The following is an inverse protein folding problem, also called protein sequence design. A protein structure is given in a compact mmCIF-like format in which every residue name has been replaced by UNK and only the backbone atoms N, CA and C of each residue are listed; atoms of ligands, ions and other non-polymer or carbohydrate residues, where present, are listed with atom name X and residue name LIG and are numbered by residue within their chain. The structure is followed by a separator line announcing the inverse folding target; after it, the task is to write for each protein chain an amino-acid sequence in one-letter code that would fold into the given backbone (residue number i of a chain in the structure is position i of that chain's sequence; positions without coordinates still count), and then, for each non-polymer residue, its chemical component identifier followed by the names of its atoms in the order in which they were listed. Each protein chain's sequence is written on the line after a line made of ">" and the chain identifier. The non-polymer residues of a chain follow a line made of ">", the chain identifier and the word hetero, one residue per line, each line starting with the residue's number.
data_IF_385746084919
#
_entry.id   IF_385746084919
#
_cell.length_a   1.000
_cell.length_b   1.000
_cell.length_c   1.000
_cell.angle_alpha   90.00
_cell.angle_beta   90.00
_cell.angle_gamma   90.00
#
_symmetry.space_group_name_H-M   'P 1'
#
loop_
_entity.id
_entity.type
_entity.pdbx_description
1 polymer ?
#
# COMPACT_ATOMS: atom_id res chain seq x y z
N UNK A 1 28.79 31.88 -3.39
CA UNK A 1 28.48 32.14 -2.50
C UNK A 1 27.64 32.97 -1.92
N UNK A 2 26.62 32.87 -1.60
CA UNK A 2 25.79 31.77 -0.37
C UNK A 2 24.43 32.16 -0.63
N UNK A 3 24.10 30.28 -0.53
CA UNK A 3 23.07 30.02 -0.22
C UNK A 3 22.37 30.07 1.24
N UNK A 4 21.96 31.57 1.12
CA UNK A 4 21.43 32.31 2.04
C UNK A 4 19.88 31.82 2.97
N UNK A 5 20.15 31.07 3.95
CA UNK A 5 18.64 30.69 4.23
C UNK A 5 17.89 31.69 4.30
N UNK A 6 16.61 31.37 3.55
CA UNK A 6 15.45 31.82 3.94
C UNK A 6 14.44 32.10 4.55
N UNK A 7 15.01 30.82 5.94
CA UNK A 7 13.91 30.70 6.54
C UNK A 7 13.05 31.87 7.15
N UNK A 8 13.81 32.98 7.45
CA UNK A 8 13.24 33.96 7.89
C UNK A 8 12.23 35.04 7.10
N UNK A 9 12.69 34.48 5.94
CA UNK A 9 11.60 35.67 4.34
C UNK A 9 10.12 34.15 4.16
N UNK A 10 10.88 33.31 4.63
CA UNK A 10 9.99 32.15 3.87
C UNK A 10 8.56 32.22 5.64
N UNK A 11 9.05 32.11 6.71
CA UNK A 11 8.37 32.07 7.96
C UNK A 11 7.38 33.46 7.98
N UNK A 12 7.87 34.26 7.65
CA UNK A 12 7.10 35.74 7.24
C UNK A 12 6.24 35.37 6.16
N UNK A 13 6.38 35.11 5.01
CA UNK A 13 5.58 34.60 4.16
C UNK A 13 4.47 33.81 4.44
N UNK A 14 4.39 32.40 4.94
CA UNK A 14 3.67 31.59 5.48
C UNK A 14 2.77 32.49 6.63
N UNK A 15 3.68 33.15 7.85
CA UNK A 15 2.72 33.95 8.49
C UNK A 15 1.35 34.39 8.18
N UNK A 16 2.20 35.29 7.19
CA UNK A 16 1.25 36.65 6.69
C UNK A 16 -0.26 36.09 5.79
N UNK A 17 0.50 34.36 4.81
CA UNK A 17 -0.42 33.91 4.04
C UNK A 17 -1.31 33.34 5.12
N UNK A 18 -1.24 32.77 6.53
CA UNK A 18 -2.08 31.86 7.32
C UNK A 18 -2.87 33.08 8.09
N UNK A 19 -2.49 34.41 8.01
CA UNK A 19 -2.97 35.77 9.05
C UNK A 19 -4.50 35.76 7.91
N UNK A 20 -4.13 35.66 7.11
CA UNK A 20 -4.68 36.60 5.55
C UNK A 20 -5.67 35.19 4.87
N UNK A 21 -5.71 34.12 5.52
CA UNK A 21 -6.82 33.04 4.87
C UNK A 21 -6.87 32.18 6.03
N UNK A 22 -7.29 33.11 7.53
CA UNK A 22 -7.53 32.46 8.80
C UNK A 22 -9.23 31.88 8.82
N UNK A 23 -9.89 32.81 7.93
CA UNK A 23 -11.00 32.81 8.22
C UNK A 23 -11.51 31.41 7.26
N UNK A 24 -10.71 30.73 6.22
CA UNK A 24 -10.87 29.93 5.48
C UNK A 24 -9.77 28.43 5.95
N UNK A 25 -9.27 28.36 6.91
CA UNK A 25 -8.02 27.71 7.38
C UNK A 25 -9.12 26.15 7.56
N UNK A 26 -8.67 25.16 6.91
CA UNK A 26 -8.98 23.78 7.33
C UNK A 26 -8.09 23.38 8.29
N UNK A 27 -8.42 23.35 9.54
CA UNK A 27 -7.27 22.12 10.11
C UNK A 27 -7.39 20.96 9.42
N UNK A 28 -6.06 20.25 9.37
CA UNK A 28 -5.51 18.72 8.81
C UNK A 28 -6.36 18.15 10.18
N UNK A 29 -7.08 17.13 9.63
CA UNK A 29 -7.82 16.12 10.58
C UNK A 29 -7.13 14.54 10.09
N UNK A 30 -6.09 13.68 11.00
CA UNK A 30 -5.65 12.72 11.02
C UNK A 30 -6.52 11.44 10.50
N UNK A 31 -5.79 10.78 9.52
CA UNK A 31 -6.98 9.71 8.92
C UNK A 31 -7.40 8.50 10.06
N UNK A 32 -8.45 8.41 9.76
CA UNK A 32 -9.02 6.99 10.57
C UNK A 32 -8.18 5.87 10.55
N UNK A 33 -8.32 5.41 12.08
CA UNK A 33 -7.47 4.39 12.32
C UNK A 33 -7.51 3.40 11.36
N UNK A 34 -9.14 2.75 10.79
CA UNK A 34 -9.25 1.93 10.02
C UNK A 34 -8.18 2.22 8.58
N UNK A 35 -8.20 3.37 8.49
CA UNK A 35 -7.60 3.72 6.80
C UNK A 35 -6.04 3.23 6.83
N UNK A 36 -5.43 3.83 8.41
CA UNK A 36 -4.10 3.64 9.01
C UNK A 36 -3.73 2.13 8.90
N UNK A 37 -4.74 1.24 9.33
CA UNK A 37 -4.89 -0.49 9.66
C UNK A 37 -4.84 -1.23 7.83
N UNK A 38 -5.30 -0.38 6.43
CA UNK A 38 -5.84 -0.47 6.03
C UNK A 38 -4.05 -0.38 4.70
N UNK A 39 -3.38 0.47 5.18
CA UNK A 39 -2.52 0.96 4.66
C UNK A 39 -1.33 0.06 4.92
N UNK A 40 -0.98 0.23 6.44
CA UNK A 40 -0.01 -1.26 6.56
C UNK A 40 -0.42 -2.39 6.24
N UNK A 41 -1.32 -3.35 6.31
CA UNK A 41 -1.85 -4.53 5.35
C UNK A 41 -1.45 -4.47 3.71
N UNK A 42 -1.76 -3.02 3.16
CA UNK A 42 -1.39 -3.07 1.69
C UNK A 42 -0.18 -3.35 1.51
N UNK A 43 0.36 -2.15 2.50
CA UNK A 43 2.18 -1.99 2.14
C UNK A 43 2.87 -3.90 2.74
N UNK A 44 2.35 -4.63 4.01
CA UNK A 44 2.79 -5.66 4.05
C UNK A 44 2.43 -6.68 2.86
N UNK A 45 1.32 -6.88 2.25
CA UNK A 45 1.34 -7.59 0.90
C UNK A 45 1.88 -7.26 -0.38
N UNK A 46 2.07 -5.51 -0.41
CA UNK A 46 3.26 -5.65 -1.74
C UNK A 46 4.73 -6.44 -1.30
N UNK A 47 4.80 -6.18 0.15
CA UNK A 47 6.25 -6.78 1.00
C UNK A 47 6.44 -8.04 0.63
N UNK A 48 5.16 -8.82 0.83
CA UNK A 48 5.04 -10.28 0.73
C UNK A 48 5.06 -10.84 -0.80
N UNK A 49 4.41 -10.09 -1.68
CA UNK A 49 4.62 -10.69 -2.45
C UNK A 49 6.08 -10.05 -3.42
N UNK A 50 6.56 -8.91 -3.14
CA UNK A 50 8.08 -9.21 -3.58
C UNK A 50 8.78 -9.62 -2.99
N UNK A 51 8.97 -10.45 -2.11
CA UNK A 51 9.76 -11.52 -1.67
C UNK A 51 9.09 -12.89 -2.60
N UNK A 52 8.24 -12.99 -2.70
CA UNK A 52 7.84 -14.48 -3.41
C UNK A 52 8.32 -14.12 -4.93
N UNK A 53 8.23 -13.18 -5.26
CA UNK A 53 8.94 -12.42 -6.97
C UNK A 53 10.43 -12.97 -6.83
N UNK A 54 11.42 -12.62 -5.80
CA UNK A 54 12.66 -12.79 -5.54
C UNK A 54 12.74 -14.20 -5.40
N UNK A 55 12.15 -14.97 -4.44
CA UNK A 55 12.77 -15.98 -4.27
C UNK A 55 11.83 -17.13 -5.89
N UNK A 56 11.39 -17.04 -6.18
CA UNK A 56 10.79 -17.51 -8.24
C UNK A 56 11.66 -16.97 -8.75
N UNK A 57 12.01 -16.03 -8.95
CA UNK A 57 12.69 -15.68 -10.52
C UNK A 57 14.06 -16.28 -10.42
N UNK A 58 14.86 -16.90 -9.49
CA UNK A 58 15.75 -18.22 -10.08
C UNK A 58 15.27 -19.17 -10.28
N UNK A 59 14.39 -19.37 -10.12
CA UNK A 59 13.56 -20.73 -10.19
C UNK A 59 13.32 -20.89 -11.82
N UNK A 60 12.81 -20.18 -12.13
CA UNK A 60 11.91 -19.60 -13.46
C UNK A 60 12.75 -18.98 -14.36
N UNK A 61 13.84 -18.48 -14.46
CA UNK A 61 14.11 -17.31 -15.31
C UNK A 61 15.81 -18.27 -15.55
N UNK A 62 16.91 -18.70 -15.11
CA UNK A 62 17.85 -19.80 -14.93
C UNK A 62 17.23 -21.03 -15.80
N UNK A 63 16.43 -21.51 -16.33
CA UNK A 63 16.20 -22.96 -17.03
C UNK A 63 17.51 -23.24 -17.98
N UNK A 64 17.94 -21.97 -19.02
CA UNK A 64 18.73 -22.09 -19.90
C UNK A 64 19.95 -22.21 -19.53
N UNK A 65 20.59 -21.69 -17.96
CA UNK A 65 22.53 -21.74 -17.70
C UNK A 65 22.31 -22.81 -16.34
N UNK A 66 20.96 -23.65 -16.15
CA UNK A 66 21.66 -24.76 -15.29
C UNK A 66 21.14 -26.20 -15.16
N UNK A 67 21.29 -26.78 -15.12
CA UNK A 67 21.00 -28.18 -15.41
C UNK A 67 19.48 -28.49 -14.74
N UNK A 68 18.92 -29.21 -15.44
CA UNK A 68 17.22 -29.61 -15.37
C UNK A 68 17.33 -30.18 -13.46
N UNK A 69 18.12 -30.90 -13.22
CA UNK A 69 18.47 -31.63 -12.15
C UNK A 69 18.60 -30.56 -11.17
N UNK A 70 19.53 -29.65 -11.11
CA UNK A 70 20.06 -28.40 -10.28
C UNK A 70 18.47 -27.67 -9.80
N UNK A 71 18.31 -27.44 -10.62
CA UNK A 71 16.93 -26.71 -10.66
C UNK A 71 15.30 -27.30 -10.06
N UNK A 72 15.23 -28.33 -10.20
CA UNK A 72 14.69 -28.90 -9.51
C UNK A 72 14.83 -29.50 -8.20
N UNK A 73 15.82 -29.69 -7.89
CA UNK A 73 16.62 -30.03 -6.13
C UNK A 73 16.78 -28.27 -5.23
N UNK A 74 16.70 -27.23 -5.91
CA UNK A 74 16.54 -25.95 -5.91
C UNK A 74 14.81 -25.36 -5.73
N UNK A 75 13.96 -26.09 -6.60
CA UNK A 75 12.75 -25.90 -6.59
C UNK A 75 12.06 -26.65 -5.36
N UNK A 76 13.05 -28.01 -5.05
CA UNK A 76 12.10 -28.72 -4.02
C UNK A 76 12.54 -28.08 -2.56
N UNK A 77 13.74 -27.76 -2.50
CA UNK A 77 14.46 -27.16 -1.28
C UNK A 77 13.29 -25.30 -0.97
N UNK A 78 13.25 -25.23 -1.94
CA UNK A 78 12.35 -23.41 -2.01
C UNK A 78 10.48 -23.72 -1.79
N UNK A 79 10.24 -25.27 -2.27
CA UNK A 79 8.88 -25.01 -1.72
C UNK A 79 7.83 -24.94 -0.73
N UNK A 80 8.59 -25.39 0.56
CA UNK A 80 7.55 -24.95 1.95
C UNK A 80 7.84 -23.67 1.92
N UNK A 81 8.51 -23.20 0.99
CA UNK A 81 8.84 -21.15 1.80
C UNK A 81 7.98 -20.54 0.70
N UNK A 82 7.60 -21.01 -0.47
CA UNK A 82 7.19 -20.34 -1.36
C UNK A 82 5.63 -20.87 -1.30
N UNK A 83 5.03 -22.22 -0.74
CA UNK A 83 3.91 -22.38 0.28
C UNK A 83 3.19 -21.27 1.60
N UNK A 84 4.21 -21.26 2.05
CA UNK A 84 4.08 -20.42 3.25
C UNK A 84 3.79 -19.00 3.06
N UNK A 85 4.82 -17.99 1.99
CA UNK A 85 4.40 -17.09 1.49
C UNK A 85 3.21 -16.74 0.69
N UNK A 86 3.17 -18.08 -0.01
CA UNK A 86 1.35 -17.95 -0.82
C UNK A 86 0.17 -17.95 0.35
N UNK A 87 0.83 -18.70 0.95
CA UNK A 87 -0.61 -18.71 2.37
C UNK A 87 -0.59 -16.96 3.10
N UNK A 88 0.65 -16.99 3.41
CA UNK A 88 0.69 -15.60 3.94
C UNK A 88 -0.03 -14.40 3.51
N UNK A 89 0.04 -14.11 2.10
CA UNK A 89 -0.57 -13.47 0.92
C UNK A 89 -2.03 -13.75 0.90
N UNK A 90 -2.42 -14.65 1.32
CA UNK A 90 -3.91 -15.01 0.77
C UNK A 90 -4.49 -14.65 2.73
N UNK A 91 -4.00 -14.98 3.62
CA UNK A 91 -4.31 -14.18 5.10
C UNK A 91 -4.76 -12.90 4.74
N UNK A 92 -3.20 -12.00 4.08
CA UNK A 92 -3.24 -10.69 4.51
C UNK A 92 -4.47 -9.95 3.29
N UNK A 93 -4.39 -10.49 2.21
CA UNK A 93 -5.84 -10.33 1.45
C UNK A 93 -6.72 -10.48 2.05
N UNK A 94 -7.37 -11.59 2.90
CA UNK A 94 -8.45 -11.44 3.99
C UNK A 94 -8.58 -10.77 4.79
N UNK A 95 -7.81 -10.47 5.51
CA UNK A 95 -7.74 -9.37 6.47
C UNK A 95 -7.70 -7.94 6.12
N UNK A 96 -7.39 -7.72 5.04
CA UNK A 96 -7.69 -6.67 3.89
C UNK A 96 -9.14 -6.13 3.47
N UNK A 97 -9.88 -7.69 3.43
CA UNK A 97 -11.14 -7.83 3.16
C UNK A 97 -12.21 -7.59 4.31
N UNK A 98 -11.59 -8.17 5.10
CA UNK A 98 -12.38 -8.25 6.45
C UNK A 98 -12.48 -6.50 7.01
N UNK A 99 -11.43 -5.76 6.65
CA UNK A 99 -11.34 -4.57 7.41
C UNK A 99 -12.54 -3.79 7.01
N UNK A 100 -12.48 -4.09 5.13
CA UNK A 100 -13.57 -3.33 4.62
C UNK A 100 -14.96 -3.62 5.07
N UNK A 101 -15.15 -4.60 4.82
CA UNK A 101 -16.68 -5.43 5.27
C UNK A 101 -17.06 -4.77 6.55
N UNK A 102 -15.98 -4.79 7.17
CA UNK A 102 -16.12 -4.46 8.81
C UNK A 102 -16.67 -3.06 8.94
N UNK A 103 -16.44 -1.86 8.02
CA UNK A 103 -16.68 -0.73 8.07
C UNK A 103 -17.80 -0.28 7.00
N UNK A 104 -18.74 0.07 7.74
CA UNK A 104 -20.09 0.41 6.65
C UNK A 104 -19.76 1.54 5.88
N UNK A 105 -18.98 2.36 5.66
CA UNK A 105 -18.49 3.38 4.92
C UNK A 105 -17.89 3.17 3.89
N UNK A 106 -16.90 2.41 4.83
CA UNK A 106 -15.75 1.46 3.04
C UNK A 106 -16.36 0.84 2.64
N UNK A 107 -17.01 0.13 2.81
CA UNK A 107 -18.18 -0.85 2.54
C UNK A 107 -18.71 -0.79 1.44
N UNK A 108 -19.04 0.52 1.56
CA UNK A 108 -20.14 1.15 0.50
C UNK A 108 -19.39 1.69 -0.53
N UNK A 109 -18.49 2.62 0.10
CA UNK A 109 -17.41 3.35 -1.04
C UNK A 109 -16.53 2.65 -1.92
N UNK A 110 -15.97 0.79 -1.19
CA UNK A 110 -15.62 0.11 -1.60
C UNK A 110 -16.14 -0.36 -3.32
N UNK A 111 -17.52 -0.66 -2.78
CA UNK A 111 -18.64 -1.42 -3.56
C UNK A 111 -18.63 -0.12 -5.07
N UNK A 112 -18.70 0.88 -4.51
CA UNK A 112 -18.87 1.62 -5.68
C UNK A 112 -17.24 1.85 -6.43
N UNK A 113 -16.61 1.76 -6.01
CA UNK A 113 -15.38 1.60 -6.75
C UNK A 113 -15.20 0.41 -7.61
N UNK A 114 -15.32 -0.82 -7.73
CA UNK A 114 -15.84 -1.99 -7.68
C UNK A 114 -16.58 -2.31 -8.88
N UNK A 115 -17.83 -0.97 -8.99
CA UNK A 115 -18.27 -0.74 -9.97
C UNK A 115 -18.00 -0.74 -10.83
N UNK A 116 -16.54 0.11 -10.88
CA UNK A 116 -15.71 0.42 -12.48
C UNK A 116 -15.10 -0.70 -13.16
N UNK A 117 -16.25 -0.97 -14.24
CA UNK A 117 -14.95 -2.26 -15.42
C UNK A 117 -13.76 -1.90 -15.07
N UNK A 118 -12.83 -2.83 -14.73
CA UNK A 118 -11.81 -2.92 -14.83
C UNK A 118 -10.80 -2.93 -13.64
N UNK A 119 -11.63 -2.01 -12.77
CA UNK A 119 -11.39 -1.87 -11.77
C UNK A 119 -11.23 -3.21 -10.30
N UNK A 120 -10.43 -4.06 -9.99
CA UNK A 120 -10.22 -5.27 -9.07
C UNK A 120 -10.16 -4.79 -7.98
N UNK A 121 -10.17 -5.53 -6.58
CA UNK A 121 -9.86 -5.60 -5.13
C UNK A 121 -8.94 -4.92 -4.85
N UNK A 122 -7.66 -4.66 -5.50
CA UNK A 122 -6.40 -4.61 -5.44
C UNK A 122 -6.31 -2.80 -5.36
N UNK A 123 -6.85 -2.48 -6.82
CA UNK A 123 -6.94 -1.23 -7.23
C UNK A 123 -7.83 -0.53 -6.04
N UNK A 124 -9.70 -1.19 -6.14
CA UNK A 124 -10.35 -0.41 -5.40
C UNK A 124 -9.54 -0.70 -3.69
N UNK A 125 -8.69 -1.19 -3.17
CA UNK A 125 -8.33 -1.11 -2.07
C UNK A 125 -7.13 0.55 -2.06
N UNK A 126 -6.49 0.47 -2.70
CA UNK A 126 -5.24 1.92 -2.63
C UNK A 126 -6.44 3.12 -3.35
N UNK A 127 -7.19 3.20 -4.23
CA UNK A 127 -8.39 3.98 -4.21
C UNK A 127 -8.42 4.66 -2.91
N UNK A 128 -9.20 3.53 -2.15
CA UNK A 128 -9.92 3.96 -0.66
C UNK A 128 -8.92 4.25 -0.11
N UNK A 129 -7.71 3.89 0.20
CA UNK A 129 -6.35 4.41 1.21
C UNK A 129 -6.42 6.02 0.78
N UNK A 130 -6.05 6.36 -0.10
CA UNK A 130 -5.33 7.28 -0.66
C UNK A 130 -6.83 8.52 -1.10
N UNK A 131 -8.35 8.09 -0.95
CA UNK A 131 -9.42 9.02 -1.30
C UNK A 131 -10.28 9.50 0.02
N UNK A 132 -9.75 8.25 0.96
CA UNK A 132 -11.00 8.26 2.14
C UNK A 132 -10.19 9.15 3.10
N UNK A 133 -11.23 9.94 3.16
CA UNK A 133 -10.88 11.39 3.75
C UNK A 133 -10.68 10.76 5.23
N UNK A 134 -9.66 11.99 5.80
CA UNK A 134 -9.93 11.95 7.73
C UNK A 134 -10.94 12.62 7.76
N UNK A 135 -12.43 11.84 8.69
CA UNK A 135 -13.63 12.10 9.13
C UNK A 135 -13.57 13.96 9.42
N UNK A 136 -14.60 14.04 9.40
CA UNK A 136 -15.10 15.68 9.89
C UNK A 136 -15.34 15.70 11.24
#
# INVERSE_FOLDING_TARGET
>A
MIRGKNDKVDAQRIATYAYKNRDEVRLWTPKRDVIQKLDRLTALRSRLIKVRKIMQSPLTDCQDFVSKKDLNEAKEACQATMKALNKDIESVNQDIENVIQSDPDLKALYELIESVKGVGPVIATEILIVTARAAS
#
